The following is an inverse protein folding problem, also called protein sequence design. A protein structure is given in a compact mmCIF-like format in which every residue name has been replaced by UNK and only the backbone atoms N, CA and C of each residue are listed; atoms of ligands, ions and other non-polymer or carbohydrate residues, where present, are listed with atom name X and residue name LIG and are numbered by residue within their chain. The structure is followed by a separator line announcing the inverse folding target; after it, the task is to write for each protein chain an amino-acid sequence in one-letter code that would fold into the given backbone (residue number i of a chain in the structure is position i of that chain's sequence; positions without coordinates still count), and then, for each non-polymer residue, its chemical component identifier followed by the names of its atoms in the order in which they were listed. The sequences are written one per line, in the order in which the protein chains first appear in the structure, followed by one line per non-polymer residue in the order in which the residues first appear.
data_IF_042796399633
#
_entry.id   IF_042796399633
#
_cell.length_a   1.000
_cell.length_b   1.000
_cell.length_c   1.000
_cell.angle_alpha   90.00
_cell.angle_beta   90.00
_cell.angle_gamma   90.00
#
_symmetry.space_group_name_H-M   'P 1'
#
loop_
_entity.id
_entity.type
_entity.pdbx_description
1 polymer ?
#
# COMPACT_ATOMS: atom_id res chain seq x y z
N UNK A 1 -7.88 22.75 -12.20
CA UNK A 1 -7.07 21.93 -11.97
C UNK A 1 -7.69 20.71 -10.81
N UNK A 2 -9.04 19.84 -11.19
CA UNK A 2 -9.23 19.43 -10.43
C UNK A 2 -9.15 17.72 -9.98
N UNK A 3 -9.23 17.75 -8.46
CA UNK A 3 -9.40 16.62 -8.08
C UNK A 3 -10.18 16.26 -6.40
N UNK A 4 -11.42 16.21 -6.91
CA UNK A 4 -12.21 15.80 -6.10
C UNK A 4 -12.18 14.64 -5.62
N UNK A 5 -11.32 14.67 -4.55
CA UNK A 5 -11.13 13.05 -3.65
C UNK A 5 -12.56 13.31 -2.58
N UNK A 6 -13.41 12.43 -3.46
CA UNK A 6 -14.94 12.12 -2.96
C UNK A 6 -14.29 10.76 -2.57
N UNK A 7 -13.36 10.96 -0.98
CA UNK A 7 -13.42 9.18 -0.46
C UNK A 7 -15.13 8.69 -0.06
N UNK A 8 -15.34 7.81 -0.49
CA UNK A 8 -17.12 7.26 0.05
C UNK A 8 -16.21 6.62 1.37
N UNK A 9 -17.14 7.18 2.30
CA UNK A 9 -16.85 6.22 3.52
C UNK A 9 -18.02 5.48 3.88
N UNK A 10 -17.55 4.58 3.15
CA UNK A 10 -18.37 3.22 3.19
C UNK A 10 -17.47 2.38 4.06
N UNK A 11 -17.07 1.98 5.38
CA UNK A 11 -17.14 1.47 6.68
C UNK A 11 -15.26 0.77 6.06
N UNK A 12 -14.45 1.14 5.83
CA UNK A 12 -13.45 0.66 4.76
C UNK A 12 -12.48 0.28 5.70
N UNK A 13 -11.92 -0.88 5.88
CA UNK A 13 -11.35 -2.13 6.12
C UNK A 13 -9.52 -1.22 6.14
N UNK A 14 -9.53 -0.52 7.07
CA UNK A 14 -8.16 0.32 7.29
C UNK A 14 -6.86 -0.49 7.40
N UNK A 15 -6.18 -0.17 6.52
CA UNK A 15 -5.05 -0.93 6.40
C UNK A 15 -3.61 -0.02 6.99
N UNK A 16 -2.88 -0.50 7.77
CA UNK A 16 -1.55 0.09 8.36
C UNK A 16 -0.44 -0.43 7.46
N UNK A 17 0.10 0.20 6.84
CA UNK A 17 1.37 0.11 6.34
C UNK A 17 2.66 0.56 7.20
N UNK A 18 3.56 -0.16 7.34
CA UNK A 18 4.57 0.14 8.03
C UNK A 18 6.00 -0.09 7.75
N UNK A 19 6.65 0.76 7.11
CA UNK A 19 7.91 0.80 6.39
C UNK A 19 8.63 0.67 7.16
N UNK A 20 9.94 -0.93 7.18
CA UNK A 20 10.58 -1.17 8.37
C UNK A 20 11.83 -0.68 7.74
N UNK A 21 12.33 -0.02 6.58
CA UNK A 21 13.57 0.05 6.07
C UNK A 21 14.02 1.33 6.03
N UNK A 22 12.77 2.32 6.30
CA UNK A 22 13.33 3.76 6.50
C UNK A 22 12.83 4.48 7.76
N UNK A 23 12.86 3.76 8.79
CA UNK A 23 12.78 4.68 10.33
C UNK A 23 10.72 4.86 10.35
N UNK A 24 10.26 3.51 10.52
CA UNK A 24 8.94 3.53 10.81
C UNK A 24 7.72 4.68 10.52
N UNK A 25 7.86 4.81 9.08
CA UNK A 25 6.84 5.54 8.40
C UNK A 25 5.36 4.71 8.70
N UNK A 26 4.57 4.70 9.08
CA UNK A 26 3.12 4.15 9.75
C UNK A 26 2.42 5.25 9.00
N UNK A 27 1.61 4.26 8.16
CA UNK A 27 -0.14 5.14 7.31
C UNK A 27 -0.89 4.66 7.39
N UNK A 28 -1.89 4.65 8.12
CA UNK A 28 -3.31 3.95 7.47
C UNK A 28 -3.90 4.70 6.60
N UNK A 29 -4.24 3.75 5.33
CA UNK A 29 -4.86 3.99 3.68
C UNK A 29 -5.52 2.31 4.05
N UNK A 30 -6.61 2.91 3.32
CA UNK A 30 -7.90 2.14 2.83
C UNK A 30 -6.72 1.13 1.74
N UNK A 31 -7.32 -0.32 1.48
CA UNK A 31 -7.25 -1.28 0.67
C UNK A 31 -6.65 -0.65 -0.65
N UNK A 32 -7.76 -0.04 -1.74
CA UNK A 32 -7.44 1.04 -2.73
C UNK A 32 -6.08 1.79 -3.08
N UNK A 33 -5.73 2.31 -1.84
CA UNK A 33 -4.85 3.58 -2.07
C UNK A 33 -3.56 2.54 -1.15
N UNK A 34 -3.58 1.32 -0.84
CA UNK A 34 -2.35 0.60 0.14
C UNK A 34 -0.94 0.17 -1.28
N UNK A 35 -1.05 0.16 -2.53
CA UNK A 35 -0.61 -0.37 -3.81
C UNK A 35 0.04 1.23 -4.15
N UNK A 36 -0.61 2.32 -3.86
CA UNK A 36 -0.48 3.95 -4.51
C UNK A 36 0.49 4.64 -3.48
N UNK A 37 0.22 3.79 -2.08
CA UNK A 37 1.20 4.34 -1.04
C UNK A 37 2.43 4.03 -1.27
N UNK A 38 2.80 2.68 -1.39
CA UNK A 38 4.03 1.59 -1.41
C UNK A 38 4.56 2.55 -2.41
N UNK A 39 3.74 2.60 -4.13
CA UNK A 39 4.68 2.99 -5.08
C UNK A 39 5.18 4.47 -5.13
N UNK A 40 4.41 5.47 -4.05
CA UNK A 40 4.88 6.53 -3.32
C UNK A 40 5.91 6.42 -2.61
N UNK A 41 6.28 5.66 -1.90
CA UNK A 41 7.36 4.96 -1.33
C UNK A 41 8.41 4.85 -1.88
N UNK A 42 8.44 4.14 -2.75
CA UNK A 42 9.54 3.49 -3.63
C UNK A 42 9.85 4.46 -4.47
N UNK A 43 8.73 5.17 -5.35
CA UNK A 43 9.30 6.13 -6.25
C UNK A 43 10.03 7.73 -5.42
N UNK A 44 10.26 7.97 -4.28
CA UNK A 44 10.64 8.39 -2.93
C UNK A 44 12.13 7.97 -2.85
N UNK A 45 12.16 6.86 -2.92
CA UNK A 45 13.44 6.27 -3.03
C UNK A 45 14.60 5.79 -4.27
N UNK A 46 13.58 6.26 -5.34
CA UNK A 46 13.93 6.10 -6.79
C UNK A 46 14.33 4.66 -7.07
N UNK A 47 13.92 3.56 -6.63
CA UNK A 47 13.36 2.14 -6.57
C UNK A 47 12.63 1.91 -7.76
N UNK A 48 12.32 1.59 -8.63
CA UNK A 48 11.31 1.11 -9.95
C UNK A 48 11.25 -0.43 -9.65
N UNK A 49 10.72 -0.91 -8.77
CA UNK A 49 10.29 -2.70 -8.96
C UNK A 49 9.26 -2.89 -9.43
N UNK A 50 9.28 -3.47 -10.53
CA UNK A 50 8.08 -4.22 -11.14
C UNK A 50 7.54 -4.76 -10.04
N UNK A 51 7.67 -4.86 -8.84
CA UNK A 51 6.94 -5.98 -8.10
C UNK A 51 6.12 -4.51 -7.07
N UNK A 52 5.75 -3.54 -7.32
CA UNK A 52 5.00 -2.41 -7.14
C UNK A 52 3.60 -2.21 -7.83
N UNK A 53 3.41 -2.48 -9.20
CA UNK A 53 2.46 -3.20 -10.14
C UNK A 53 1.94 -4.37 -10.00
N UNK A 54 2.93 -5.55 -9.45
CA UNK A 54 2.34 -6.68 -9.40
C UNK A 54 1.66 -6.36 -7.46
N UNK A 55 1.17 -5.87 -6.93
CA UNK A 55 1.23 -5.37 -5.42
C UNK A 55 -0.26 -4.42 -5.84
N UNK A 56 -0.12 -3.53 -6.73
CA UNK A 56 -1.33 -3.05 -7.25
C UNK A 56 -2.52 -3.89 -7.81
N UNK A 57 -1.80 -4.71 -8.63
CA UNK A 57 -2.93 -5.78 -9.34
C UNK A 57 -3.53 -6.72 -8.13
N UNK A 58 -2.52 -7.16 -7.27
CA UNK A 58 -2.61 -8.48 -6.46
C UNK A 58 -4.00 -7.63 -5.45
N UNK A 59 -3.94 -6.65 -5.07
CA UNK A 59 -4.51 -5.69 -3.60
C UNK A 59 -5.90 -4.96 -4.63
N UNK A 60 -5.53 -5.07 -5.85
CA UNK A 60 -7.49 -4.96 -6.75
C UNK A 60 -8.02 -6.51 -6.67
N UNK A 61 -7.41 -7.13 -7.04
CA UNK A 61 -8.05 -8.36 -6.98
C UNK A 61 -8.19 -9.13 -5.80
N UNK A 62 -8.10 -8.60 -4.81
CA UNK A 62 -8.50 -9.12 -3.30
C UNK A 62 -7.56 -10.29 -3.56
N UNK A 63 -6.17 -10.20 -3.84
CA UNK A 63 -5.32 -11.45 -3.28
C UNK A 63 -4.08 -11.05 -2.20
N UNK A 64 -4.91 -11.01 -1.37
CA UNK A 64 -3.87 -10.84 -0.11
C UNK A 64 -2.93 -11.82 0.44
N UNK A 65 -2.63 -12.94 -0.15
CA UNK A 65 -1.89 -14.18 0.60
C UNK A 65 -0.42 -13.33 -0.68
N UNK A 66 -0.99 -12.70 -1.98
CA UNK A 66 0.12 -12.56 -3.10
C UNK A 66 0.45 -11.21 -2.60
N UNK A 67 -0.26 -10.01 -2.17
CA UNK A 67 -0.27 -8.96 -1.54
C UNK A 67 0.60 -8.96 0.07
N UNK A 68 0.86 -10.02 0.49
CA UNK A 68 1.38 -10.05 1.81
C UNK A 68 3.23 -10.48 1.62
N UNK A 69 3.14 -11.38 0.39
CA UNK A 69 4.47 -11.76 -0.33
C UNK A 69 5.53 -10.72 -0.61
N UNK A 70 4.65 -10.35 -1.64
CA UNK A 70 5.27 -8.51 -1.64
C UNK A 70 5.88 -7.76 -1.02
N UNK A 71 4.95 -7.22 0.00
CA UNK A 71 5.18 -6.49 1.30
C UNK A 71 6.13 -7.27 1.58
N UNK A 72 6.47 -8.24 2.43
CA UNK A 72 7.56 -9.32 3.20
C UNK A 72 8.70 -9.12 2.37
N UNK A 73 8.62 -8.79 0.84
CA UNK A 73 10.10 -8.82 0.15
C UNK A 73 10.63 -7.35 -0.32
N UNK A 74 9.88 -6.48 0.30
CA UNK A 74 9.60 -5.21 0.23
C UNK A 74 10.47 -4.47 1.42
N UNK A 75 9.99 -5.90 2.52
CA UNK A 75 10.29 -4.96 4.15
C UNK A 75 9.31 -4.33 4.20
N UNK A 76 8.01 -4.73 3.67
CA UNK A 76 7.36 -3.28 4.44
C UNK A 76 6.38 -4.30 5.02
N UNK A 77 5.69 -4.24 5.95
CA UNK A 77 4.64 -4.41 6.67
C UNK A 77 3.25 -3.91 6.82
N UNK A 78 2.40 -4.77 6.62
CA UNK A 78 0.65 -4.90 5.76
C UNK A 78 -0.19 -5.21 7.06
N UNK A 79 -0.68 -4.43 7.68
CA UNK A 79 -1.18 -4.88 9.37
C UNK A 79 -3.05 -4.14 9.16
N UNK A 80 -4.15 -5.28 9.57
CA UNK A 80 -4.83 -4.35 9.38
C UNK A 80 -5.34 -3.71 10.44
N UNK A 81 -5.81 -2.32 10.09
CA UNK A 81 -5.95 -1.56 11.56
C UNK A 81 -7.47 -1.64 12.08
N UNK A 82 -7.36 -1.86 13.55
CA UNK A 82 -8.76 -2.30 13.86
C UNK A 82 -9.45 -1.34 13.99
#
# INVERSE_FOLDING_TARGET
MNIHWRHQHRATTTYEIVDQLHDRHAVGVTAARVAATVAGWLAELDVQSPLTDELARATQRGDWPTTHTICDQLSIDLMIAA
#
